data_IF_168786901374
#
_entry.id   IF_168786901374
#
_cell.length_a   1.000
_cell.length_b   1.000
_cell.length_c   1.000
_cell.angle_alpha   90.00
_cell.angle_beta   90.00
_cell.angle_gamma   90.00
#
_symmetry.space_group_name_H-M   'P 1'
#
loop_
_entity.id
_entity.type
_entity.pdbx_description
1 polymer ?
#
# COMPACT_ATOMS: atom_id res chain seq x y z
N UNK A 1 -2.18 -17.17 -7.71
CA UNK A 1 -2.25 -16.49 -9.33
C UNK A 1 -1.93 -14.63 -9.15
N UNK A 2 -2.92 -14.35 -8.55
CA UNK A 2 -2.99 -12.88 -7.88
C UNK A 2 -2.28 -12.02 -7.84
N UNK A 3 -1.71 -12.44 -6.23
CA UNK A 3 -0.32 -11.63 -5.85
C UNK A 3 0.90 -12.54 -6.95
N UNK A 4 1.09 -13.12 -7.25
CA UNK A 4 1.92 -13.44 -7.99
C UNK A 4 2.43 -12.48 -9.17
N UNK A 5 1.17 -12.30 -9.94
CA UNK A 5 1.01 -11.42 -10.90
C UNK A 5 1.09 -9.75 -10.56
N UNK A 6 0.87 -9.31 -9.20
CA UNK A 6 0.46 -8.28 -8.46
C UNK A 6 2.08 -7.88 -8.18
N UNK A 7 2.94 -9.06 -7.71
CA UNK A 7 4.34 -9.04 -7.45
C UNK A 7 4.94 -8.71 -8.53
N UNK A 8 5.07 -9.30 -9.33
CA UNK A 8 5.57 -9.01 -10.80
C UNK A 8 5.61 -8.08 -11.42
N UNK A 9 4.24 -7.36 -11.66
CA UNK A 9 3.76 -5.78 -11.95
C UNK A 9 4.75 -4.59 -11.22
N UNK A 10 4.35 -4.72 -9.48
CA UNK A 10 5.47 -3.87 -8.41
C UNK A 10 7.39 -3.94 -8.85
N UNK A 11 7.79 -5.17 -9.09
CA UNK A 11 9.01 -5.39 -8.79
C UNK A 11 9.07 -4.68 -10.24
N UNK A 12 8.90 -5.40 -11.34
CA UNK A 12 8.94 -4.36 -13.05
C UNK A 12 8.90 -3.06 -12.83
N UNK A 13 7.95 -2.58 -12.01
CA UNK A 13 7.63 -1.01 -12.26
C UNK A 13 8.79 -0.38 -11.32
N UNK A 14 9.19 -0.91 -10.13
CA UNK A 14 10.11 -0.33 -9.39
C UNK A 14 11.33 -0.32 -9.79
N UNK A 15 11.71 -1.45 -10.48
CA UNK A 15 12.94 -1.66 -11.01
C UNK A 15 13.21 -0.65 -12.17
N UNK A 16 12.12 -0.48 -13.36
CA UNK A 16 12.27 0.35 -14.01
C UNK A 16 12.60 1.88 -13.51
N UNK A 17 11.78 2.29 -12.35
CA UNK A 17 12.28 3.34 -11.86
C UNK A 17 13.59 3.86 -11.16
N UNK A 18 14.00 2.74 -10.24
CA UNK A 18 15.33 2.86 -9.76
C UNK A 18 16.09 1.28 -10.21
N UNK A 19 16.58 1.13 -11.23
CA UNK A 19 17.35 0.29 -11.45
C UNK A 19 18.68 -0.38 -10.99
N UNK A 20 19.07 0.87 -9.96
CA UNK A 20 20.06 0.56 -9.28
C UNK A 20 19.64 -0.08 -7.43
N UNK A 21 18.13 0.20 -7.13
CA UNK A 21 17.53 -0.01 -6.49
C UNK A 21 17.77 -1.47 -6.07
N UNK A 22 17.60 -2.20 -4.60
CA UNK A 22 17.68 -3.66 -3.87
C UNK A 22 16.55 -3.82 -4.09
N UNK A 23 15.70 -4.04 -4.51
CA UNK A 23 14.23 -4.71 -4.63
C UNK A 23 14.33 -5.83 -4.95
N UNK A 24 13.56 -6.38 -3.47
CA UNK A 24 13.66 -8.02 -3.60
C UNK A 24 11.99 -8.64 -3.43
N UNK A 25 11.65 -9.40 -3.69
CA UNK A 25 10.92 -10.21 -3.62
C UNK A 25 10.77 -11.14 -2.55
N UNK A 26 9.64 -11.23 -1.48
CA UNK A 26 9.42 -11.87 -0.46
C UNK A 26 7.29 -13.11 -0.91
N UNK A 27 7.65 -14.43 -0.47
CA UNK A 27 6.44 -14.51 -1.02
C UNK A 27 6.46 -16.14 -0.11
N UNK A 28 5.46 -15.75 1.28
CA UNK A 28 5.62 -16.41 2.16
C UNK A 28 4.93 -17.96 1.72
N UNK A 29 5.74 -18.80 2.68
CA UNK A 29 5.02 -19.88 2.53
C UNK A 29 3.97 -20.91 3.11
N UNK A 30 2.88 -20.95 2.70
CA UNK A 30 1.62 -20.91 3.11
C UNK A 30 1.69 -22.12 3.89
N UNK A 31 2.00 -23.38 4.36
CA UNK A 31 1.63 -24.25 4.71
C UNK A 31 2.76 -23.68 6.10
N UNK A 32 3.94 -22.99 6.11
CA UNK A 32 4.32 -22.92 7.59
C UNK A 32 3.64 -21.50 7.76
N UNK A 33 3.71 -20.38 7.31
CA UNK A 33 3.03 -19.24 7.59
C UNK A 33 2.16 -18.99 7.52
N UNK A 34 1.33 -19.71 7.25
CA UNK A 34 -0.36 -19.59 6.68
C UNK A 34 -0.30 -18.02 5.59
N UNK A 35 -1.48 -17.58 5.78
CA UNK A 35 -1.85 -16.91 3.97
C UNK A 35 -1.91 -15.29 5.18
N UNK A 36 -1.38 -13.94 3.65
CA UNK A 36 -0.95 -13.19 4.28
C UNK A 36 0.47 -12.42 4.46
N UNK A 37 0.04 -10.96 5.13
CA UNK A 37 0.89 -10.73 6.18
C UNK A 37 1.21 -11.46 7.51
N UNK A 38 2.38 -11.97 7.76
CA UNK A 38 2.53 -12.13 9.05
C UNK A 38 4.02 -11.18 9.60
N UNK A 39 3.88 -11.11 11.06
CA UNK A 39 4.83 -9.87 11.86
C UNK A 39 6.46 -10.62 11.98
N UNK A 40 6.35 -11.94 12.11
CA UNK A 40 7.71 -12.51 11.96
C UNK A 40 8.49 -12.03 10.68
N UNK A 41 7.75 -12.49 8.90
CA UNK A 41 8.27 -12.10 8.36
C UNK A 41 8.71 -10.46 8.01
N UNK A 42 7.01 -9.60 8.63
CA UNK A 42 8.04 -8.17 8.62
C UNK A 42 9.18 -7.98 9.26
N UNK A 43 9.32 -8.44 10.50
CA UNK A 43 10.45 -8.24 11.46
C UNK A 43 11.78 -9.01 10.57
N UNK A 44 11.78 -9.97 9.98
CA UNK A 44 13.15 -10.67 9.39
C UNK A 44 13.67 -9.93 8.00
N UNK A 45 12.25 -9.41 7.37
CA UNK A 45 12.83 -8.23 6.31
C UNK A 45 13.26 -6.67 6.93
N UNK A 46 13.00 -6.61 7.88
CA UNK A 46 13.09 -5.65 8.75
C UNK A 46 14.42 -5.13 9.20
N UNK A 47 15.17 -7.04 9.36
CA UNK A 47 16.41 -7.01 10.12
C UNK A 47 17.48 -7.21 8.75
N UNK A 48 16.58 -7.79 7.85
CA UNK A 48 17.47 -7.52 6.53
C UNK A 48 17.89 -6.55 5.44
N UNK A 49 17.47 -5.07 6.17
CA UNK A 49 17.63 -4.30 5.89
C UNK A 49 16.68 -3.57 5.28
N UNK A 50 15.30 -3.97 5.03
CA UNK A 50 13.90 -3.30 4.35
C UNK A 50 13.54 -2.10 4.90
N UNK A 51 13.49 -0.91 4.24
CA UNK A 51 12.95 0.83 4.70
C UNK A 51 12.09 0.51 4.60
N UNK A 52 11.63 0.26 3.53
CA UNK A 52 9.91 0.13 2.76
C UNK A 52 9.64 -1.67 2.62
N UNK A 53 8.46 -2.04 3.02
CA UNK A 53 7.63 -3.06 2.50
C UNK A 53 5.98 -3.13 1.24
N UNK A 54 6.09 -3.31 0.73
CA UNK A 54 4.72 -3.00 -0.33
C UNK A 54 3.79 -4.55 -0.38
N UNK A 55 3.12 -4.69 0.56
CA UNK A 55 2.24 -5.87 0.48
C UNK A 55 1.21 -5.94 -0.89
N UNK A 56 1.01 -6.81 -1.33
CA UNK A 56 0.75 -6.73 -2.66
C UNK A 56 -0.85 -8.18 -2.15
N UNK A 57 -1.85 -8.22 -2.54
CA UNK A 57 -2.72 -8.90 -2.67
C UNK A 57 -3.57 -9.48 -1.86
N UNK A 58 -2.51 -8.41 -0.21
CA UNK A 58 -3.23 -8.92 1.00
C UNK A 58 -2.45 -7.73 1.87
N UNK A 59 -3.21 -7.59 3.27
CA UNK A 59 -2.84 -6.39 4.44
C UNK A 59 -3.95 -6.25 4.76
N UNK A 60 -5.05 -5.87 4.03
CA UNK A 60 -6.17 -5.02 4.36
C UNK A 60 -6.85 -5.27 5.79
N UNK A 61 -6.70 -6.20 6.63
CA UNK A 61 -6.76 -6.63 8.00
C UNK A 61 -5.63 -7.05 8.67
N UNK A 62 -4.43 -6.71 8.46
CA UNK A 62 -3.18 -7.08 8.58
C UNK A 62 -2.90 -5.41 9.86
N UNK A 63 -3.50 -5.62 11.08
CA UNK A 63 -3.11 -4.42 12.46
C UNK A 63 -2.39 -5.03 12.91
N UNK A 64 -1.82 -6.13 13.31
CA UNK A 64 -1.08 -6.55 13.95
C UNK A 64 0.63 -6.64 13.71
N UNK A 65 0.65 -6.68 12.11
CA UNK A 65 1.87 -7.07 11.53
C UNK A 65 2.39 -5.15 11.16
N UNK A 66 1.08 -4.41 10.83
CA UNK A 66 1.49 -3.02 10.51
C UNK A 66 2.13 -2.46 11.44
N UNK A 67 1.57 -2.96 12.86
CA UNK A 67 1.76 -2.07 14.37
C UNK A 67 3.45 -2.79 14.25
N UNK A 68 3.95 -4.13 13.99
CA UNK A 68 5.09 -4.02 14.33
C UNK A 68 6.23 -3.49 12.81
N UNK A 69 5.52 -3.66 11.76
CA UNK A 69 6.35 -2.17 11.07
C UNK A 69 6.45 -1.19 11.74
N UNK A 70 5.89 -0.63 11.98
CA UNK A 70 5.70 0.78 12.37
C UNK A 70 6.82 0.92 13.90
N UNK A 71 6.51 0.12 14.79
CA UNK A 71 7.70 -0.32 15.59
C UNK A 71 9.26 -0.50 15.82
N UNK A 72 9.25 -1.10 14.39
CA UNK A 72 10.57 -1.44 13.57
C UNK A 72 10.56 -0.07 12.94
N UNK A 73 10.26 0.55 12.46
CA UNK A 73 10.57 1.96 11.71
C UNK A 73 10.44 1.64 10.27
N UNK A 74 9.61 0.66 9.66
CA UNK A 74 9.92 0.49 8.70
C UNK A 74 8.12 0.78 8.10
N UNK A 75 8.33 1.49 6.83
CA UNK A 75 7.08 1.78 5.82
C UNK A 75 6.57 0.78 5.41
N UNK A 76 5.43 0.06 5.73
CA UNK A 76 4.57 -0.69 5.50
C UNK A 76 3.41 -0.22 4.04
N UNK A 77 3.39 -0.37 3.14
CA UNK A 77 2.28 -0.01 2.06
C UNK A 77 1.71 -1.16 1.62
N UNK A 78 0.38 -1.32 1.74
CA UNK A 78 -0.61 -1.98 1.84
C UNK A 78 -1.14 -1.79 0.32
N UNK A 79 -1.19 -3.05 -0.39
CA UNK A 79 -1.79 -3.17 -1.78
C UNK A 79 -2.91 -4.05 -1.85
N UNK A 80 -4.37 -3.93 -1.63
CA UNK A 80 -5.13 -5.35 -1.60
C UNK A 80 -6.63 -5.17 -2.30
N UNK A 81 -7.29 -5.90 -2.17
CA UNK A 81 -8.42 -6.05 -3.02
C UNK A 81 -9.86 -6.60 -2.02
N UNK A 82 -9.42 -7.56 -0.79
CA UNK A 82 -10.12 -8.12 -0.02
C UNK A 82 -11.00 -7.28 1.24
N UNK A 83 -12.38 -8.08 1.75
CA UNK A 83 -12.96 -6.99 2.71
C UNK A 83 -12.23 -6.29 3.54
N UNK A 84 -12.49 -5.49 3.18
CA UNK A 84 -11.46 -3.95 4.34
C UNK A 84 -12.49 -4.28 5.51
N UNK A 85 -11.75 -3.65 6.54
CA UNK A 85 -12.46 -3.26 7.51
C UNK A 85 -14.03 -2.47 7.56
N UNK A 86 -14.76 -2.32 8.57
CA UNK A 86 -16.18 -1.31 8.36
C UNK A 86 -16.39 0.28 8.54
N UNK A 87 -15.15 0.42 9.08
CA UNK A 87 -14.70 1.56 9.68
C UNK A 87 -13.34 2.29 9.31
N UNK A 88 -12.30 3.34 9.03
CA UNK A 88 -11.34 3.48 9.10
C UNK A 88 -10.69 3.39 10.57
N UNK A 89 -10.84 3.26 11.31
CA UNK A 89 -10.51 3.21 12.64
C UNK A 89 -10.22 2.29 12.89
N UNK A 90 -10.50 1.23 12.28
CA UNK A 90 -10.20 -0.79 12.23
C UNK A 90 -9.38 -0.75 11.48
N UNK A 91 -9.09 0.16 10.18
CA UNK A 91 -7.62 0.29 9.35
C UNK A 91 -6.05 0.00 9.96
N UNK A 92 -5.38 -1.38 9.33
CA UNK A 92 -4.17 -1.27 9.62
C UNK A 92 -3.28 -0.22 9.58
N UNK A 93 -2.50 0.46 10.76
CA UNK A 93 -2.04 1.65 11.02
C UNK A 93 -0.75 1.90 10.44
N UNK A 94 -0.51 1.19 8.92
CA UNK A 94 0.62 0.81 7.86
C UNK A 94 0.81 2.71 7.72
N UNK A 95 2.00 2.81 6.84
CA UNK A 95 2.47 4.22 6.10
C UNK A 95 1.06 4.21 5.42
N UNK A 96 0.94 3.59 4.06
CA UNK A 96 -0.47 4.09 3.60
C UNK A 96 -1.22 2.34 3.16
N UNK A 97 -2.36 2.41 2.63
CA UNK A 97 -3.52 1.36 2.70
C UNK A 97 -4.03 2.31 0.93
N UNK A 98 -3.39 1.18 -0.10
CA UNK A 98 -4.08 1.56 -1.72
C UNK A 98 -5.09 -0.05 -1.86
N UNK A 99 -6.36 0.88 -1.67
CA UNK A 99 -7.64 -0.40 -1.74
C UNK A 99 -9.06 0.39 -2.63
N UNK A 100 -9.72 -0.41 -3.59
CA UNK A 100 -10.33 0.15 -4.24
C UNK A 100 -11.78 0.35 -3.05
N UNK A 101 -12.03 -0.45 -2.16
CA UNK A 101 -13.00 -0.44 -1.51
C UNK A 101 -12.87 0.01 0.42
N UNK A 102 -11.47 0.73 0.32
CA UNK A 102 -11.36 1.41 1.16
C UNK A 102 -12.39 2.19 2.23
N UNK A 103 -13.13 2.76 3.57
CA UNK A 103 -14.07 3.10 3.76
C UNK A 103 -14.18 4.44 3.47
N UNK A 104 -15.14 4.78 2.78
CA UNK A 104 -15.15 6.25 2.41
C UNK A 104 -14.67 6.49 0.86
N UNK A 105 -14.40 5.10 0.35
CA UNK A 105 -13.57 5.15 -0.79
C UNK A 105 -14.94 6.01 -1.86
N UNK A 106 -14.59 6.27 -3.04
CA UNK A 106 -15.61 6.71 -4.19
C UNK A 106 -15.08 6.55 -5.70
N UNK A 107 -14.29 5.37 -5.61
CA UNK A 107 -13.62 4.47 -6.65
C UNK A 107 -14.38 4.10 -6.86
N UNK A 108 -14.54 3.87 -8.59
CA UNK A 108 -15.88 3.59 -9.29
C UNK A 108 -15.66 1.83 -9.49
N UNK A 109 -14.31 1.40 -9.94
CA UNK A 109 -14.13 0.01 -9.45
C UNK A 109 -13.61 -0.68 -8.40
N UNK A 110 -14.78 -0.85 -7.31
CA UNK A 110 -14.82 -1.86 -6.62
C UNK A 110 -13.95 -3.14 -6.62
N UNK A 111 -14.35 -3.55 -7.58
CA UNK A 111 -14.03 -5.16 -7.88
C UNK A 111 -12.71 -5.57 -8.60
N UNK A 112 -11.92 -4.71 -8.42
CA UNK A 112 -10.75 -4.69 -8.70
C UNK A 112 -9.73 -6.32 -8.05
N UNK A 113 -9.13 -6.97 -8.68
CA UNK A 113 -8.40 -7.67 -8.51
C UNK A 113 -6.73 -7.44 -7.69
N UNK A 114 -6.28 -7.96 -7.00
CA UNK A 114 -4.74 -7.56 -6.42
C UNK A 114 -4.13 -6.77 -7.54
N UNK A 115 -3.91 -7.31 -8.44
CA UNK A 115 -3.23 -7.37 -9.47
C UNK A 115 -3.87 -5.90 -10.75
N UNK A 116 -4.84 -5.68 -10.35
CA UNK A 116 -5.47 -4.78 -11.27
C UNK A 116 -5.28 -3.87 -10.25
N UNK A 117 -5.33 -3.91 -8.89
CA UNK A 117 -4.45 -2.86 -8.09
C UNK A 117 -3.15 -2.17 -8.08
N UNK A 118 -2.16 -3.46 -8.32
CA UNK A 118 -0.83 -3.14 -8.31
C UNK A 118 -0.57 -2.41 -9.62
N UNK A 119 -1.38 -3.09 -10.84
CA UNK A 119 -1.66 -2.46 -11.69
C UNK A 119 -2.04 -0.58 -11.71
N UNK A 120 -2.97 -0.33 -11.15
CA UNK A 120 -3.48 1.49 -11.34
C UNK A 120 -2.29 1.94 -10.28
N UNK A 121 -2.06 1.12 -9.25
CA UNK A 121 -0.55 2.52 -8.39
C UNK A 121 0.74 2.10 -9.36
N UNK A 122 1.32 1.20 -9.98
CA UNK A 122 2.26 0.93 -11.10
C UNK A 122 2.07 2.47 -12.18
N UNK A 123 0.77 2.38 -12.44
CA UNK A 123 0.15 3.78 -13.40
C UNK A 123 0.37 4.85 -13.05
N UNK A 124 0.00 4.96 -12.29
CA UNK A 124 0.05 6.33 -11.11
C UNK A 124 1.14 6.62 -10.74
N UNK A 125 2.24 5.59 -10.70
CA UNK A 125 3.69 6.02 -10.17
C UNK A 125 4.10 6.72 -11.73
N UNK A 126 4.05 5.83 -12.55
CA UNK A 126 4.41 6.34 -13.80
C UNK A 126 3.91 8.00 -14.39
N UNK A 127 2.79 7.89 -14.13
CA UNK A 127 1.86 9.35 -14.24
C UNK A 127 2.93 10.80 -13.70
N UNK A 128 2.84 10.04 -12.65
CA UNK A 128 3.42 11.33 -11.48
C UNK A 128 4.59 11.63 -11.77
N UNK A 129 5.54 10.93 -12.30
CA UNK A 129 6.73 11.26 -12.72
C UNK A 129 7.28 11.78 -14.05
N UNK A 130 6.19 11.13 -15.10
CA UNK A 130 6.27 11.96 -16.73
C UNK A 130 5.14 13.46 -16.46
N UNK A 131 4.48 13.90 -15.71
CA UNK A 131 4.21 15.48 -15.24
C UNK A 131 2.18 15.56 -16.07
N UNK A 132 2.17 14.27 -16.33
CA UNK A 132 0.95 14.15 -16.91
C UNK A 132 -0.03 14.14 -15.43
N UNK A 133 -1.13 14.46 -15.34
CA UNK A 133 -1.93 14.56 -14.36
C UNK A 133 -2.89 13.31 -15.23
N UNK A 134 -3.53 12.99 -14.36
CA UNK A 134 -4.65 11.97 -15.01
C UNK A 134 -6.07 12.88 -14.57
N UNK A 135 -6.63 13.28 -15.37
CA UNK A 135 -7.74 14.13 -15.41
C UNK A 135 -8.77 13.45 -14.48
N UNK A 136 -9.08 14.12 -13.30
CA UNK A 136 -10.06 13.71 -12.44
C UNK A 136 -10.82 15.07 -11.86
N UNK A 137 -11.71 15.33 -11.90
CA UNK A 137 -12.68 16.79 -11.92
C UNK A 137 -12.15 17.39 -10.50
N UNK A 138 -11.84 18.47 -10.53
CA UNK A 138 -11.60 18.97 -9.37
C UNK A 138 -12.45 19.57 -8.76
N UNK A 139 -11.95 19.44 -7.09
CA UNK A 139 -13.30 19.96 -6.45
C UNK A 139 -13.08 21.49 -6.03
N UNK A 140 -13.73 21.99 -5.61
CA UNK A 140 -13.91 23.55 -5.44
C UNK A 140 -12.83 24.13 -4.88
N UNK A 141 -11.94 25.35 -4.51
CA UNK A 141 -10.85 25.68 -3.86
C UNK A 141 -10.92 26.17 -2.01
N UNK A 142 -12.14 26.03 -1.67
CA UNK A 142 -12.61 26.44 -0.42
C UNK A 142 -12.32 25.60 0.77
N UNK A 143 -11.89 24.46 0.54
CA UNK A 143 -11.86 23.26 1.69
C UNK A 143 -10.78 23.69 2.53
N UNK A 144 -10.79 23.07 3.99
CA UNK A 144 -9.75 23.52 4.83
C UNK A 144 -8.48 22.41 4.93
N UNK A 145 -7.50 22.96 5.21
CA UNK A 145 -6.48 22.60 5.30
C UNK A 145 -6.05 20.60 5.38
N UNK A 146 -6.59 20.00 6.33
CA UNK A 146 -7.01 18.85 6.83
C UNK A 146 -7.70 17.98 5.09
N UNK A 147 -8.02 18.55 4.10
CA UNK A 147 -8.25 18.55 3.13
C UNK A 147 -7.64 17.76 2.04
N UNK A 148 -6.58 18.14 1.55
CA UNK A 148 -5.36 18.02 0.76
C UNK A 148 -4.45 16.86 1.08
N UNK A 149 -5.12 15.70 0.06
CA UNK A 149 -4.28 14.56 -0.60
C UNK A 149 -5.39 14.78 -1.54
N UNK A 150 -4.82 15.03 -2.67
CA UNK A 150 -5.48 14.99 -3.91
C UNK A 150 -5.07 13.28 -4.36
N UNK A 151 -6.25 12.90 -4.90
CA UNK A 151 -6.38 11.11 -5.58
C UNK A 151 -5.68 10.27 -5.49
N UNK A 152 -6.03 9.43 -5.03
CA UNK A 152 -5.57 7.99 -3.79
C UNK A 152 -4.91 8.42 -2.67
N UNK A 153 -6.08 7.83 -1.73
CA UNK A 153 -5.54 8.45 -0.40
C UNK A 153 -4.66 7.45 -0.03
N UNK A 154 -3.31 8.27 0.18
CA UNK A 154 -2.26 7.77 1.65
C UNK A 154 -2.61 8.03 2.74
N UNK A 155 -3.26 7.38 3.31
CA UNK A 155 -3.37 7.57 4.64
C UNK A 155 -2.06 8.08 5.85
N UNK A 156 -1.97 9.24 5.91
CA UNK A 156 -0.88 9.59 6.31
C UNK A 156 -1.10 9.76 7.91
N UNK A 157 -1.02 8.84 8.55
CA UNK A 157 -1.02 9.07 10.56
C UNK A 157 0.22 9.73 10.78
N UNK A 158 -0.43 11.40 10.97
CA UNK A 158 0.24 12.19 11.94
C UNK A 158 1.17 11.62 13.18
N UNK A 159 2.42 11.42 13.11
CA UNK A 159 3.29 11.39 14.65
C UNK A 159 3.09 12.82 15.44
N UNK A 160 2.29 11.70 16.82
CA UNK A 160 2.58 13.19 17.96
C UNK A 160 4.19 13.22 17.88
N UNK A 161 4.57 15.08 17.35
CA UNK A 161 5.56 14.89 18.32
C UNK A 161 5.93 14.42 19.26
N UNK A 162 7.18 13.51 19.86
CA UNK A 162 7.13 13.36 21.09
C UNK A 162 7.42 14.29 22.21
N UNK A 163 6.68 14.17 23.57
CA UNK A 163 6.90 15.06 24.43
C UNK A 163 7.42 14.33 25.76
#
# INVERSE_FOLDING_TARGET
MDGITATAILWHTCKALAPDGDIRTYVPHRLDEGYGLNADAIATLARAGAAVIVSVDCGITACEPARVAKDLGVDLVITDHHNPPATDADMPDAYAAVHPRAPGSRYPFGELCGAGVAYKLAWARRHALGGVRPGLAEAPRDAPAHARVRGTRLYRRCRPAGG
#
